data_IF_806204329764
#
_entry.id   IF_806204329764
#
_cell.length_a   1.000
_cell.length_b   1.000
_cell.length_c   1.000
_cell.angle_alpha   90.00
_cell.angle_beta   90.00
_cell.angle_gamma   90.00
#
_symmetry.space_group_name_H-M   'P 1'
#
loop_
_entity.id
_entity.type
_entity.pdbx_description
1 polymer ?
#
# COMPACT_ATOMS: atom_id res chain seq x y z
N UNK A 1 -25.93 44.11 -34.22
CA UNK A 1 -26.04 43.12 -33.28
C UNK A 1 -25.25 41.85 -33.53
N UNK A 2 -24.62 41.50 -32.14
CA UNK A 2 -23.72 40.40 -32.26
C UNK A 2 -24.55 39.31 -32.45
N UNK A 3 -24.38 38.45 -33.57
CA UNK A 3 -25.05 36.98 -33.34
C UNK A 3 -24.67 36.30 -32.10
N UNK A 4 -23.96 36.39 -31.65
CA UNK A 4 -23.20 35.63 -30.57
C UNK A 4 -23.39 36.63 -28.67
N UNK A 5 -23.75 35.61 -28.19
CA UNK A 5 -23.81 35.98 -26.59
C UNK A 5 -23.14 34.37 -25.70
N UNK A 6 -22.98 35.16 -24.38
CA UNK A 6 -22.10 34.33 -23.78
C UNK A 6 -23.62 33.34 -22.97
N UNK A 7 -23.78 32.31 -22.76
CA UNK A 7 -24.69 31.03 -22.27
C UNK A 7 -24.82 31.45 -20.83
N UNK A 8 -23.55 31.75 -20.16
CA UNK A 8 -23.77 32.87 -18.74
C UNK A 8 -23.01 33.84 -18.35
N UNK A 9 -23.60 35.48 -17.90
CA UNK A 9 -23.17 36.35 -17.98
C UNK A 9 -21.42 35.90 -16.83
N UNK A 10 -21.46 35.08 -16.09
CA UNK A 10 -20.63 34.91 -14.71
C UNK A 10 -19.32 34.28 -16.05
N UNK A 11 -19.66 33.20 -16.65
CA UNK A 11 -18.84 32.29 -17.44
C UNK A 11 -17.35 33.28 -17.88
N UNK A 12 -16.58 32.78 -17.33
CA UNK A 12 -14.92 33.35 -18.10
C UNK A 12 -15.03 33.50 -19.18
N UNK A 13 -13.95 34.43 -19.55
CA UNK A 13 -13.60 34.73 -21.60
C UNK A 13 -12.23 33.41 -21.50
N UNK A 14 -12.87 32.46 -21.97
CA UNK A 14 -11.71 31.23 -22.21
C UNK A 14 -11.32 31.47 -24.02
N UNK A 15 -10.19 31.51 -24.20
CA UNK A 15 -10.08 31.81 -25.65
C UNK A 15 -9.03 30.18 -25.98
N UNK A 16 -9.75 29.27 -27.22
CA UNK A 16 -9.38 28.01 -27.60
C UNK A 16 -7.79 27.90 -27.36
N UNK A 17 -7.10 27.31 -26.95
CA UNK A 17 -5.29 27.00 -26.81
C UNK A 17 -4.68 26.88 -28.15
N UNK A 18 -5.31 26.42 -29.62
CA UNK A 18 -4.82 26.95 -30.74
C UNK A 18 -4.74 28.06 -31.44
N UNK A 19 -5.33 29.20 -30.46
CA UNK A 19 -5.42 30.85 -30.76
C UNK A 19 -4.52 31.65 -29.95
N UNK A 20 -3.65 31.01 -29.13
CA UNK A 20 -2.61 31.76 -28.23
C UNK A 20 -1.17 31.27 -28.75
N UNK A 21 -1.42 32.11 -30.09
CA UNK A 21 -0.08 32.18 -30.58
C UNK A 21 1.51 32.82 -30.17
N UNK A 22 0.82 33.31 -29.28
CA UNK A 22 1.96 34.88 -28.45
C UNK A 22 2.36 33.91 -26.70
N UNK A 23 1.86 33.00 -26.32
CA UNK A 23 1.94 32.44 -25.14
C UNK A 23 3.19 31.27 -25.33
N UNK A 24 4.08 30.94 -24.76
CA UNK A 24 4.86 30.08 -24.67
C UNK A 24 4.23 30.17 -23.00
N UNK A 25 4.21 28.33 -23.08
CA UNK A 25 4.00 27.76 -21.77
C UNK A 25 5.04 28.09 -20.58
N UNK A 26 4.62 28.43 -19.98
CA UNK A 26 5.44 28.67 -18.37
C UNK A 26 6.42 27.54 -18.33
N UNK A 27 8.01 28.33 -17.98
CA UNK A 27 9.43 27.19 -18.12
C UNK A 27 9.43 27.46 -16.79
N UNK A 28 9.51 25.90 -15.59
CA UNK A 28 10.23 25.46 -14.24
C UNK A 28 11.59 26.28 -14.10
N UNK A 29 11.94 27.05 -13.94
CA UNK A 29 12.63 27.68 -13.34
C UNK A 29 13.11 27.31 -12.07
N UNK A 30 12.69 26.67 -11.16
CA UNK A 30 13.04 26.27 -9.70
C UNK A 30 14.23 25.46 -9.38
N UNK A 31 14.13 24.23 -10.53
CA UNK A 31 15.31 22.88 -10.25
C UNK A 31 16.00 23.15 -11.53
N UNK A 32 17.58 23.25 -10.57
CA UNK A 32 18.91 23.27 -11.39
C UNK A 32 19.33 21.68 -11.89
N UNK A 33 19.23 20.84 -11.78
CA UNK A 33 19.41 19.85 -11.73
C UNK A 33 18.57 18.48 -11.17
N UNK A 34 18.72 17.26 -11.74
CA UNK A 34 17.99 15.87 -10.63
C UNK A 34 18.64 14.80 -11.47
N UNK A 35 18.89 13.82 -10.31
CA UNK A 35 19.46 12.58 -10.71
C UNK A 35 18.55 11.62 -9.61
N UNK A 36 19.10 10.43 -9.80
CA UNK A 36 18.57 9.31 -9.58
C UNK A 36 20.14 8.26 -8.37
N UNK A 37 20.02 8.48 -7.45
CA UNK A 37 21.03 8.05 -6.68
C UNK A 37 20.94 6.13 -6.04
N UNK A 38 22.08 5.52 -6.58
CA UNK A 38 21.55 4.08 -5.87
C UNK A 38 22.18 3.86 -4.51
N UNK A 39 21.48 3.35 -3.54
CA UNK A 39 21.92 2.86 -2.44
C UNK A 39 22.13 1.23 -2.45
N UNK A 40 23.19 0.91 -1.52
CA UNK A 40 23.65 -0.46 -1.65
C UNK A 40 23.09 -0.45 0.03
N UNK A 41 22.09 -1.58 0.75
CA UNK A 41 22.83 -2.20 2.04
C UNK A 41 23.76 -2.05 2.61
N UNK A 42 23.76 -1.58 3.78
CA UNK A 42 25.06 -1.49 4.87
C UNK A 42 25.22 -2.54 5.16
N UNK A 43 24.45 -3.15 5.58
CA UNK A 43 24.96 -4.71 5.90
C UNK A 43 24.40 -6.04 4.79
N UNK A 44 25.64 -7.06 4.75
CA UNK A 44 25.73 -7.45 3.57
C UNK A 44 23.88 -8.46 3.30
N UNK A 45 23.92 -8.69 1.92
CA UNK A 45 22.40 -8.96 1.49
C UNK A 45 21.66 -10.19 1.98
N UNK A 46 22.82 -11.16 2.46
CA UNK A 46 22.00 -12.50 3.52
C UNK A 46 21.83 -12.17 4.97
N UNK A 47 22.35 -11.17 5.40
CA UNK A 47 21.73 -10.72 6.44
C UNK A 47 20.50 -9.40 6.83
N UNK A 48 19.63 -9.63 7.97
CA UNK A 48 18.11 -8.97 7.70
C UNK A 48 18.17 -8.68 9.13
N UNK A 49 17.21 -7.24 9.48
CA UNK A 49 16.89 -6.00 8.33
C UNK A 49 18.33 -6.14 7.48
N UNK A 50 17.43 -5.26 6.21
CA UNK A 50 18.32 -4.32 5.36
C UNK A 50 18.63 -2.96 5.83
N UNK A 51 19.75 -2.37 6.10
CA UNK A 51 19.78 -0.79 6.48
C UNK A 51 20.13 -0.24 5.16
N UNK A 52 19.49 1.01 5.19
CA UNK A 52 20.11 2.19 3.76
C UNK A 52 20.30 3.26 4.90
N UNK A 53 21.15 4.20 4.19
CA UNK A 53 21.57 5.87 4.91
C UNK A 53 21.90 6.52 3.64
N UNK A 54 20.80 7.76 3.72
CA UNK A 54 20.92 8.80 3.02
C UNK A 54 21.64 9.82 3.97
N UNK A 55 22.59 10.24 3.70
CA UNK A 55 22.96 11.29 4.49
C UNK A 55 23.03 12.72 3.79
N UNK A 56 23.03 13.34 4.79
CA UNK A 56 22.50 14.61 4.62
C UNK A 56 23.75 15.36 3.82
N UNK A 57 22.97 16.10 3.13
CA UNK A 57 23.52 16.68 1.60
C UNK A 57 22.73 18.02 1.51
N UNK A 58 23.25 18.86 0.81
CA UNK A 58 23.02 20.33 -0.04
C UNK A 58 21.63 19.76 -0.69
N UNK A 59 21.27 19.29 -1.75
CA UNK A 59 20.63 18.52 -2.78
C UNK A 59 19.27 18.25 -1.42
N UNK A 60 18.03 18.55 -1.95
CA UNK A 60 16.42 18.27 -1.81
C UNK A 60 16.35 16.77 -2.35
N UNK A 61 15.51 15.96 -1.34
CA UNK A 61 15.11 14.53 -1.43
C UNK A 61 13.94 14.42 -2.00
N UNK A 62 13.56 13.93 -2.94
CA UNK A 62 12.07 13.02 -3.27
C UNK A 62 11.69 12.28 -2.85
N UNK A 63 11.23 11.92 -1.50
CA UNK A 63 10.82 10.47 -0.91
C UNK A 63 9.26 9.82 -2.03
N UNK A 64 8.49 11.00 -2.77
CA UNK A 64 7.99 10.61 -3.76
C UNK A 64 8.31 9.36 -4.80
N UNK A 65 9.64 9.44 -5.34
CA UNK A 65 10.31 8.92 -6.29
C UNK A 65 11.51 7.95 -5.62
N UNK A 66 11.37 7.34 -4.08
CA UNK A 66 11.92 5.83 -3.21
C UNK A 66 11.75 4.87 -3.77
N UNK A 67 12.47 4.05 -4.48
CA UNK A 67 12.01 2.79 -5.00
C UNK A 67 12.98 1.83 -4.43
N UNK A 68 12.32 0.55 -3.67
CA UNK A 68 13.21 -0.24 -3.60
C UNK A 68 13.18 -1.64 -5.12
N UNK A 69 14.78 -1.94 -5.16
CA UNK A 69 14.60 -2.64 -6.14
C UNK A 69 15.22 -4.24 -5.42
N UNK A 70 15.03 -5.37 -5.69
CA UNK A 70 15.17 -6.63 -5.11
C UNK A 70 15.51 -7.97 -6.45
N UNK A 71 16.52 -8.03 -6.23
CA UNK A 71 16.69 -9.56 -7.28
C UNK A 71 16.34 -11.16 -6.12
N UNK A 72 15.78 -11.67 -6.68
CA UNK A 72 15.29 -12.65 -5.79
C UNK A 72 15.28 -14.30 -6.58
N UNK A 73 15.50 -14.71 -6.02
CA UNK A 73 15.87 -16.59 -6.37
C UNK A 73 15.16 -17.28 -5.37
N UNK A 74 14.12 -18.21 -6.16
CA UNK A 74 13.66 -19.43 -5.03
C UNK A 74 14.79 -20.81 -5.15
N UNK A 75 15.02 -21.42 -3.90
CA UNK A 75 15.29 -22.59 -3.73
C UNK A 75 14.36 -23.69 -3.11
N UNK A 76 14.94 -24.84 -3.23
CA UNK A 76 14.15 -26.07 -2.55
C UNK A 76 15.08 -26.93 -1.63
N UNK A 77 14.17 -27.28 -0.21
CA UNK A 77 15.43 -27.92 0.56
C UNK A 77 15.48 -29.25 0.43
N UNK A 78 16.49 -29.82 0.02
CA UNK A 78 16.55 -31.09 0.13
C UNK A 78 16.25 -31.87 2.07
N UNK A 79 16.50 -33.13 1.79
CA UNK A 79 16.06 -34.10 2.87
C UNK A 79 17.46 -34.28 3.82
N UNK A 80 18.45 -33.42 3.53
CA UNK A 80 19.78 -33.25 4.14
C UNK A 80 19.88 -31.31 4.72
N UNK A 81 18.44 -30.57 4.90
CA UNK A 81 18.42 -29.36 4.98
C UNK A 81 19.48 -28.89 3.74
N UNK A 82 20.16 -28.59 2.82
CA UNK A 82 20.62 -27.87 1.92
C UNK A 82 19.87 -27.37 0.65
N UNK A 83 20.36 -26.25 1.03
CA UNK A 83 19.47 -25.35 -0.59
C UNK A 83 20.01 -25.80 -1.66
N UNK A 84 18.76 -26.34 -2.60
CA UNK A 84 19.52 -26.96 -4.18
C UNK A 84 18.52 -25.86 -5.07
N UNK A 85 18.57 -26.03 -6.21
CA UNK A 85 18.08 -25.53 -7.32
C UNK A 85 16.81 -26.18 -7.75
N UNK A 86 15.44 -25.48 -7.89
CA UNK A 86 14.54 -26.07 -8.50
C UNK A 86 14.54 -27.40 -9.45
N UNK A 87 13.99 -27.64 -9.51
CA UNK A 87 13.72 -28.49 -11.05
C UNK A 87 12.35 -28.17 -11.33
N UNK A 88 12.49 -28.15 -12.55
CA UNK A 88 11.03 -27.65 -14.02
C UNK A 88 9.67 -28.12 -13.67
N UNK A 89 9.79 -29.08 -12.93
CA UNK A 89 8.27 -30.22 -12.05
C UNK A 89 7.64 -29.48 -10.97
N UNK A 90 9.26 -28.42 -10.36
CA UNK A 90 8.63 -27.71 -8.61
C UNK A 90 6.91 -26.94 -9.33
N UNK A 91 6.14 -27.19 -8.94
CA UNK A 91 5.34 -26.11 -8.51
C UNK A 91 4.53 -25.03 -7.26
N UNK A 92 5.76 -24.01 -7.68
CA UNK A 92 6.21 -22.98 -6.84
C UNK A 92 6.17 -21.84 -7.48
N UNK A 93 5.66 -20.32 -6.56
CA UNK A 93 5.98 -19.31 -7.27
C UNK A 93 5.88 -18.24 -5.80
N UNK A 94 6.44 -16.75 -5.96
CA UNK A 94 5.98 -15.99 -5.22
C UNK A 94 4.86 -15.76 -5.18
N UNK A 95 3.87 -15.17 -3.68
CA UNK A 95 2.95 -14.57 -3.58
C UNK A 95 2.96 -13.03 -4.58
N UNK A 96 1.95 -12.84 -4.93
CA UNK A 96 1.45 -11.80 -5.69
C UNK A 96 2.48 -10.19 -5.24
N UNK A 97 2.65 -9.64 -6.12
CA UNK A 97 3.20 -8.45 -6.03
C UNK A 97 4.94 -8.24 -5.21
N UNK A 98 5.61 -9.09 -5.13
CA UNK A 98 6.84 -9.44 -4.34
C UNK A 98 7.18 -8.62 -3.72
N UNK A 99 7.28 -7.14 -5.05
CA UNK A 99 8.31 -6.36 -4.23
C UNK A 99 7.93 -4.97 -3.48
N UNK A 100 6.76 -5.61 -3.32
CA UNK A 100 5.95 -4.72 -2.19
C UNK A 100 5.58 -5.66 -1.07
N UNK A 101 5.27 -7.56 -1.77
CA UNK A 101 4.78 -8.31 -0.25
C UNK A 101 5.89 -8.77 0.45
N UNK A 102 7.07 -8.64 0.07
CA UNK A 102 8.58 -8.71 0.84
C UNK A 102 8.20 -8.46 2.13
N UNK A 103 8.14 -7.12 2.28
CA UNK A 103 8.43 -6.46 3.56
C UNK A 103 7.44 -6.89 4.54
N UNK A 104 7.84 -6.94 5.64
CA UNK A 104 7.22 -7.46 6.60
C UNK A 104 7.11 -6.12 7.56
N UNK A 105 8.33 -5.55 7.92
CA UNK A 105 8.08 -3.92 8.56
C UNK A 105 9.10 -3.14 8.05
N UNK A 106 8.97 -1.78 8.32
CA UNK A 106 9.65 -0.78 7.66
C UNK A 106 10.05 0.61 8.66
N UNK A 107 10.96 0.72 9.10
CA UNK A 107 11.34 2.03 10.19
C UNK A 107 12.18 3.04 9.59
N UNK A 108 11.40 4.09 9.62
CA UNK A 108 12.25 5.30 8.97
C UNK A 108 12.37 6.11 9.96
N UNK A 109 13.70 6.25 10.15
CA UNK A 109 13.74 7.99 10.84
C UNK A 109 14.33 8.61 10.08
N UNK A 110 14.36 10.15 10.46
CA UNK A 110 14.94 11.18 9.68
C UNK A 110 15.42 11.71 11.32
N UNK A 111 16.81 12.18 10.71
CA UNK A 111 17.75 13.01 12.01
C UNK A 111 17.77 12.48 13.33
N UNK A 112 17.91 10.40 13.60
CA UNK A 112 17.23 9.92 14.74
C UNK A 112 16.15 9.90 15.14
N UNK A 113 15.25 10.60 14.68
CA UNK A 113 13.77 10.73 15.34
C UNK A 113 12.88 9.69 14.28
N UNK A 114 12.30 8.57 14.76
CA UNK A 114 11.52 7.59 14.35
C UNK A 114 9.92 8.38 13.58
N UNK A 115 10.19 8.23 12.35
CA UNK A 115 8.92 8.45 11.78
C UNK A 115 8.07 7.70 11.26
N UNK A 116 8.36 6.57 10.69
CA UNK A 116 7.13 5.60 10.40
C UNK A 116 7.33 4.19 11.11
N UNK A 117 6.93 3.79 11.21
CA UNK A 117 6.65 2.63 11.23
C UNK A 117 5.84 1.48 10.81
N UNK A 118 6.25 0.32 10.26
CA UNK A 118 4.87 -0.62 9.60
C UNK A 118 4.09 -2.17 10.26
N UNK A 119 4.50 -1.69 11.55
CA UNK A 119 3.92 -3.00 12.37
C UNK A 119 3.65 -4.23 11.83
N UNK A 120 4.49 -4.46 11.21
CA UNK A 120 4.57 -6.34 10.90
C UNK A 120 3.31 -6.91 10.01
N UNK A 121 2.74 -5.40 9.42
CA UNK A 121 1.85 -5.85 8.58
C UNK A 121 1.44 -5.08 7.28
N UNK A 122 3.10 -4.56 6.75
CA UNK A 122 3.37 -3.67 5.45
C UNK A 122 2.94 -4.24 4.37
N UNK A 123 3.25 -5.54 4.20
CA UNK A 123 2.46 -6.37 3.37
C UNK A 123 1.09 -6.62 3.15
N UNK A 124 -0.01 -6.40 3.96
CA UNK A 124 -1.34 -6.47 4.02
C UNK A 124 -1.70 -4.91 3.45
N UNK A 125 -0.95 -3.72 4.16
CA UNK A 125 -0.92 -2.72 3.71
C UNK A 125 -0.90 -2.46 2.21
N UNK A 126 0.19 -2.92 1.64
CA UNK A 126 0.58 -2.33 0.51
C UNK A 126 -0.47 -3.33 -0.46
N UNK A 127 -0.95 -4.42 -0.25
CA UNK A 127 -2.16 -4.84 -1.26
C UNK A 127 -2.94 -4.18 -0.68
N UNK A 128 -3.91 -3.59 0.40
CA UNK A 128 -5.23 -2.75 0.27
C UNK A 128 -4.87 -1.54 -0.49
N UNK A 129 -3.68 -0.84 -0.64
CA UNK A 129 -3.31 0.12 -0.98
C UNK A 129 -3.56 0.00 -2.43
N UNK A 130 -2.56 -1.17 -3.11
CA UNK A 130 -2.53 -0.59 -4.42
C UNK A 130 -4.14 -1.58 -5.12
N UNK A 131 -4.19 -2.95 -4.67
CA UNK A 131 -5.81 -3.24 -4.85
C UNK A 131 -6.80 -2.37 -4.44
N UNK A 132 -7.06 -1.34 -4.15
CA UNK A 132 -7.90 -0.18 -3.96
C UNK A 132 -8.22 1.01 -4.53
N UNK A 133 -6.31 1.29 -5.48
CA UNK A 133 -6.09 2.59 -6.08
C UNK A 133 -6.01 2.46 -7.63
N UNK A 134 -5.22 1.16 -8.46
CA UNK A 134 -4.99 1.23 -9.42
C UNK A 134 -6.24 0.54 -10.13
N UNK A 135 -6.54 0.70 -11.68
CA UNK A 135 -7.68 -0.01 -12.50
C UNK A 135 -6.21 -0.94 -12.81
N UNK A 136 -7.82 -2.15 -13.65
CA UNK A 136 -6.79 -3.26 -14.23
C UNK A 136 -5.69 -3.19 -15.15
N UNK A 137 -5.78 -2.05 -15.87
CA UNK A 137 -4.71 -2.04 -16.87
C UNK A 137 -3.25 -1.30 -16.43
N UNK A 138 -3.27 -0.57 -14.97
CA UNK A 138 -1.85 -0.13 -14.69
C UNK A 138 -1.85 -1.24 -13.85
N UNK A 139 -2.49 -1.90 -13.40
CA UNK A 139 -1.90 -3.42 -12.79
C UNK A 139 -1.11 -4.65 -13.49
N UNK A 140 -2.00 -5.00 -14.31
CA UNK A 140 -1.19 -5.49 -15.74
C UNK A 140 -0.19 -4.97 -16.38
N UNK A 141 -0.19 -3.97 -16.16
CA UNK A 141 1.26 -2.91 -16.47
C UNK A 141 2.30 -2.43 -16.12
N UNK A 142 2.23 -1.48 -15.38
CA UNK A 142 3.25 -0.93 -14.52
C UNK A 142 3.49 -1.78 -13.55
N UNK A 143 2.67 -2.25 -12.75
CA UNK A 143 2.49 -3.43 -11.48
C UNK A 143 3.14 -4.44 -12.09
N UNK A 144 3.32 -5.13 -12.80
CA UNK A 144 4.45 -6.17 -12.98
C UNK A 144 5.85 -6.05 -12.85
N UNK A 145 5.81 -4.69 -12.72
CA UNK A 145 7.35 -4.24 -12.24
C UNK A 145 7.67 -4.58 -10.82
N UNK A 146 6.33 -4.78 -10.04
CA UNK A 146 6.39 -5.34 -8.58
C UNK A 146 6.20 -6.77 -8.35
N UNK A 147 5.63 -7.30 -9.26
CA UNK A 147 5.32 -8.68 -9.30
C UNK A 147 4.35 -8.73 -9.78
N UNK A 148 2.95 -8.21 -10.04
CA UNK A 148 1.66 -8.23 -9.73
C UNK A 148 1.06 -8.56 -11.30
N UNK A 149 0.65 -9.95 -11.30
CA UNK A 149 -0.08 -10.96 -12.07
C UNK A 149 -1.24 -11.57 -11.68
N UNK A 150 -2.40 -11.18 -12.26
CA UNK A 150 -3.41 -11.30 -12.08
C UNK A 150 -3.90 -12.58 -11.83
N UNK A 151 -3.87 -13.49 -10.90
CA UNK A 151 -4.32 -14.66 -10.80
C UNK A 151 -5.91 -15.23 -10.81
N UNK A 152 -6.73 -14.13 -11.53
CA UNK A 152 -8.13 -14.43 -11.94
C UNK A 152 -9.37 -14.56 -11.45
N UNK A 153 -10.29 -15.14 -11.51
CA UNK A 153 -11.81 -14.93 -10.44
C UNK A 153 -11.71 -16.07 -9.51
N UNK A 154 -10.44 -17.06 -10.10
CA UNK A 154 -10.21 -18.37 -9.14
C UNK A 154 -8.66 -18.69 -8.21
N UNK A 155 -8.74 -18.57 -6.66
CA UNK A 155 -7.43 -18.62 -6.21
C UNK A 155 -6.58 -19.70 -6.88
N UNK A 156 -5.62 -19.56 -6.62
CA UNK A 156 -4.78 -21.18 -7.01
C UNK A 156 -4.48 -21.80 -8.09
N UNK A 157 -5.55 -21.42 -9.45
CA UNK A 157 -4.97 -22.27 -10.66
C UNK A 157 -4.99 -20.94 -11.35
N UNK A 158 -5.08 -20.24 -11.22
CA UNK A 158 -4.87 -18.53 -12.18
C UNK A 158 -4.02 -19.00 -13.24
N UNK A 159 -4.05 -18.00 -14.15
CA UNK A 159 -3.14 -17.34 -15.05
C UNK A 159 -1.87 -16.94 -14.29
N UNK A 160 -2.17 -16.00 -13.36
CA UNK A 160 -1.11 -15.10 -12.84
C UNK A 160 -0.25 -16.05 -11.84
N UNK A 161 -0.48 -17.28 -11.09
CA UNK A 161 0.41 -17.86 -10.69
C UNK A 161 1.23 -18.82 -11.49
N UNK A 162 0.89 -19.05 -12.71
CA UNK A 162 1.51 -20.03 -13.40
C UNK A 162 3.08 -18.46 -14.37
N UNK A 163 2.29 -17.70 -14.83
CA UNK A 163 2.86 -16.13 -15.01
C UNK A 163 4.20 -16.01 -13.57
N UNK A 164 4.45 -15.80 -12.45
CA UNK A 164 4.93 -16.01 -11.68
C UNK A 164 6.24 -17.25 -11.45
N UNK A 165 5.10 -17.96 -11.64
CA UNK A 165 6.39 -19.53 -11.66
C UNK A 165 7.34 -19.54 -12.54
N UNK A 166 6.75 -19.24 -13.76
CA UNK A 166 7.98 -19.23 -14.97
C UNK A 166 9.06 -18.42 -14.66
N UNK A 167 9.33 -16.82 -14.09
CA UNK A 167 9.81 -16.13 -13.85
C UNK A 167 10.93 -17.05 -13.04
N UNK A 168 10.56 -17.46 -11.97
CA UNK A 168 11.95 -18.37 -10.69
C UNK A 168 11.90 -20.14 -11.47
N UNK A 169 11.29 -20.46 -12.81
CA UNK A 169 11.17 -21.61 -13.58
C UNK A 169 13.27 -22.43 -13.80
N UNK A 170 13.55 -23.24 -13.72
CA UNK A 170 15.02 -22.98 -14.33
C UNK A 170 15.18 -23.01 -15.50
N UNK A 171 16.27 -22.76 -16.61
CA UNK A 171 16.23 -22.59 -17.77
C UNK A 171 16.71 -24.20 -18.74
N UNK A 172 16.56 -23.96 -19.08
CA UNK A 172 16.72 -25.52 -19.88
C UNK A 172 17.99 -26.57 -20.08
N UNK A 173 19.48 -25.28 -19.22
CA UNK A 173 20.14 -25.99 -19.06
C UNK A 173 20.57 -26.37 -17.67
N UNK A 174 19.27 -26.23 -16.86
CA UNK A 174 19.39 -26.36 -15.34
C UNK A 174 20.14 -25.10 -14.64
N UNK A 175 20.12 -23.84 -15.31
CA UNK A 175 20.76 -22.97 -14.60
C UNK A 175 19.49 -22.73 -13.65
N UNK A 176 19.50 -22.45 -12.73
CA UNK A 176 18.72 -21.39 -11.56
C UNK A 176 18.23 -20.11 -11.94
N UNK A 177 17.13 -19.71 -12.62
CA UNK A 177 16.63 -18.43 -13.01
C UNK A 177 16.32 -17.80 -11.78
N UNK A 178 17.26 -16.27 -11.75
CA UNK A 178 16.48 -15.04 -10.78
C UNK A 178 15.32 -13.95 -11.35
N UNK A 179 14.93 -13.53 -10.39
CA UNK A 179 13.45 -12.26 -10.96
C UNK A 179 14.14 -10.96 -9.99
N UNK A 180 13.98 -9.81 -11.27
CA UNK A 180 14.02 -8.64 -10.46
C UNK A 180 12.77 -7.78 -10.38
N UNK A 181 12.80 -6.98 -9.05
CA UNK A 181 11.37 -6.30 -9.08
C UNK A 181 11.81 -4.98 -8.57
N UNK A 182 11.48 -3.84 -8.97
CA UNK A 182 11.54 -2.89 -8.48
C UNK A 182 10.16 -2.03 -8.04
N UNK A 183 9.66 -1.86 -6.88
CA UNK A 183 8.48 -1.16 -6.12
C UNK A 183 8.97 0.27 -5.75
N UNK A 184 7.69 1.32 -5.31
CA UNK A 184 7.98 2.31 -4.42
C UNK A 184 8.20 1.73 -3.22
N UNK A 185 8.56 2.53 -2.16
CA UNK A 185 8.63 1.95 -0.66
C UNK A 185 7.32 2.79 -0.13
N UNK A 186 6.17 2.22 0.32
CA UNK A 186 4.84 2.40 0.31
C UNK A 186 4.47 2.33 1.92
N UNK A 187 5.00 3.44 2.24
CA UNK A 187 5.28 4.35 3.38
C UNK A 187 4.85 5.38 3.28
N UNK A 188 4.07 6.66 4.85
CA UNK A 188 3.23 7.70 4.53
C UNK A 188 4.16 8.50 4.14
N UNK A 189 5.49 8.74 4.49
CA UNK A 189 6.15 9.98 4.21
C UNK A 189 6.74 9.77 2.74
N UNK A 190 6.60 8.97 1.94
CA UNK A 190 6.81 8.60 0.70
C UNK A 190 5.49 8.89 -0.26
N UNK A 191 4.54 9.02 0.56
CA UNK A 191 3.42 9.47 -0.37
C UNK A 191 2.86 10.79 -0.30
N UNK A 192 3.81 11.15 0.25
CA UNK A 192 3.79 13.02 0.17
C UNK A 192 4.41 13.60 -0.72
N UNK A 193 3.88 14.68 -1.85
CA UNK A 193 4.60 14.95 -3.19
C UNK A 193 5.76 16.57 -3.27
N UNK A 194 6.05 16.76 -1.53
CA UNK A 194 6.91 17.47 -1.37
C UNK A 194 8.41 17.04 -1.19
N UNK A 195 9.25 18.28 -1.90
CA UNK A 195 10.00 17.26 -1.76
C UNK A 195 10.74 17.84 -0.37
N UNK A 196 11.71 16.67 0.51
CA UNK A 196 12.08 17.22 1.92
C UNK A 196 13.05 18.05 1.43
N UNK A 197 13.16 18.99 2.67
CA UNK A 197 14.50 20.01 2.96
C UNK A 197 15.70 19.21 3.03
N UNK A 198 16.87 19.73 2.25
CA UNK A 198 18.35 19.57 2.02
C UNK A 198 18.60 19.70 4.05
N UNK A 199 19.79 18.77 4.16
CA UNK A 199 20.67 18.71 5.00
C UNK A 199 19.54 17.66 6.16
N UNK A 200 18.82 16.84 5.33
CA UNK A 200 18.18 15.91 6.75
C UNK A 200 18.87 14.16 6.28
N UNK A 201 19.50 13.82 7.61
CA UNK A 201 19.84 12.69 7.43
C UNK A 201 18.34 11.50 7.33
N UNK A 202 18.48 10.28 6.16
CA UNK A 202 17.10 9.55 6.53
C UNK A 202 17.87 8.38 6.40
N UNK A 203 17.45 7.36 7.39
CA UNK A 203 17.97 5.56 7.70
C UNK A 203 16.35 5.20 7.64
N UNK A 204 16.84 3.76 7.23
CA UNK A 204 15.54 3.20 6.09
C UNK A 204 16.11 1.95 6.97
N UNK A 205 15.40 1.52 7.73
CA UNK A 205 15.67 -0.55 8.22
C UNK A 205 14.19 -0.85 7.55
N UNK A 206 14.71 -2.69 6.30
CA UNK A 206 13.48 -2.94 5.70
C UNK A 206 13.65 -4.88 6.35
N UNK A 207 12.67 -4.71 7.13
CA UNK A 207 12.57 -6.26 7.20
C UNK A 207 11.84 -7.24 6.41
N UNK A 208 12.77 -8.52 5.47
CA UNK A 208 11.69 -8.97 4.99
C UNK A 208 10.64 -10.14 5.86
N UNK A 209 9.22 -10.27 4.87
CA UNK A 209 8.92 -12.06 6.04
C UNK A 209 9.34 -12.85 5.15
N UNK A 210 8.89 -14.14 6.26
CA UNK A 210 9.08 -15.20 5.91
C UNK A 210 9.03 -15.69 4.85
N UNK A 211 9.94 -17.17 4.47
CA UNK A 211 9.76 -17.42 2.98
C UNK A 211 8.77 -18.46 3.43
N UNK A 212 7.77 -18.87 4.19
CA UNK A 212 6.58 -19.69 4.62
C UNK A 212 4.95 -18.46 3.90
N UNK A 213 5.43 -17.38 4.12
CA UNK A 213 4.40 -16.24 3.68
C UNK A 213 4.49 -15.39 2.35
N UNK A 214 6.02 -15.47 2.07
CA UNK A 214 6.28 -15.00 0.35
C UNK A 214 6.22 -15.99 -0.47
N UNK A 215 5.84 -17.41 -0.11
CA UNK A 215 6.12 -18.31 -1.25
C UNK A 215 4.55 -19.50 -1.07
N UNK A 216 3.96 -19.77 -2.61
CA UNK A 216 2.72 -20.28 -2.62
C UNK A 216 3.43 -21.28 -3.35
N UNK A 217 2.81 -22.38 -3.27
CA UNK A 217 3.36 -23.88 -3.06
C UNK A 217 2.21 -24.97 -3.35
N UNK A 218 1.28 -24.83 -4.11
CA UNK A 218 -0.18 -25.56 -3.38
C UNK A 218 -0.47 -27.06 -3.93
N UNK A 219 0.92 -27.74 -4.35
CA UNK A 219 1.02 -29.53 -4.40
C UNK A 219 1.80 -29.50 -3.41
N UNK A 220 2.64 -29.07 -2.78
CA UNK A 220 3.17 -29.04 -2.26
C UNK A 220 3.18 -29.86 -0.92
N UNK A 221 3.43 -31.38 -0.85
CA UNK A 221 3.84 -32.40 0.34
C UNK A 221 4.48 -31.97 1.53
N UNK A 222 5.98 -32.16 1.27
CA UNK A 222 6.81 -32.21 2.07
C UNK A 222 7.99 -31.74 1.93
N UNK A 223 8.00 -31.09 0.34
CA UNK A 223 9.45 -30.13 0.31
C UNK A 223 9.42 -28.57 0.89
N UNK A 224 10.24 -27.88 1.33
CA UNK A 224 10.65 -26.89 1.91
C UNK A 224 11.13 -25.93 0.71
N UNK A 225 10.30 -24.41 0.37
CA UNK A 225 11.01 -24.17 -0.45
C UNK A 225 11.60 -22.47 0.48
N UNK A 226 12.73 -21.75 -0.26
CA UNK A 226 12.96 -20.93 0.61
C UNK A 226 13.44 -19.81 -0.16
N UNK A 227 13.41 -18.10 -0.18
CA UNK A 227 13.23 -17.08 -0.94
C UNK A 227 14.57 -16.45 -0.66
N UNK A 228 15.56 -16.36 -1.31
CA UNK A 228 17.16 -15.65 -1.52
C UNK A 228 16.75 -14.46 -1.98
N UNK A 229 16.91 -13.29 -1.31
CA UNK A 229 17.63 -12.31 -1.93
C UNK A 229 18.46 -12.10 -2.42
N UNK A 230 19.29 -12.07 -3.27
CA UNK A 230 20.51 -11.60 -4.53
C UNK A 230 21.08 -10.12 -4.18
N UNK A 231 19.94 -9.58 -4.62
CA UNK A 231 20.43 -8.09 -4.70
C UNK A 231 19.36 -7.34 -4.07
N UNK A 232 19.34 -6.39 -2.73
CA UNK A 232 18.75 -5.20 -2.28
C UNK A 232 18.76 -4.29 -2.65
N UNK A 233 18.60 -3.38 -3.08
CA UNK A 233 19.35 -1.65 -3.73
C UNK A 233 18.18 -0.67 -3.25
N UNK A 234 18.18 0.36 -2.75
CA UNK A 234 17.70 1.62 -2.90
C UNK A 234 17.55 2.85 -4.20
N UNK A 235 16.63 3.26 -4.99
CA UNK A 235 16.96 4.37 -5.68
C UNK A 235 16.07 5.72 -5.04
N UNK A 236 17.02 6.86 -5.18
CA UNK A 236 16.50 7.88 -4.36
C UNK A 236 16.30 9.02 -5.39
N UNK A 237 15.70 9.74 -5.52
CA UNK A 237 15.66 11.33 -6.87
C UNK A 237 16.59 11.95 -5.82
N UNK A 238 17.50 12.60 -6.31
CA UNK A 238 17.51 13.97 -5.71
C UNK A 238 17.56 15.22 -6.69
N UNK A 239 17.75 16.36 -5.72
CA UNK A 239 16.98 17.39 -6.48
C UNK A 239 17.63 18.47 -6.38
N UNK A 240 18.67 19.16 -6.99
CA UNK A 240 19.43 20.30 -6.64
C UNK A 240 18.20 21.63 -7.11
N UNK A 241 18.41 22.61 -6.61
CA UNK A 241 17.26 23.72 -6.67
C UNK A 241 18.43 25.10 -7.15
N UNK A 242 18.26 26.21 -8.29
CA UNK A 242 18.36 27.04 -8.03
C UNK A 242 18.88 28.25 -6.72
N UNK A 243 20.15 28.71 -6.79
CA UNK A 243 20.65 28.83 -5.56
C UNK A 243 19.61 30.12 -4.85
N UNK A 244 19.00 31.00 -5.69
CA UNK A 244 17.93 31.98 -5.02
C UNK A 244 16.98 31.71 -4.53
N UNK A 245 16.27 30.14 -5.21
CA UNK A 245 15.33 29.53 -4.41
C UNK A 245 15.72 28.97 -3.03
N UNK A 246 16.90 28.30 -2.92
CA UNK A 246 17.50 27.81 -2.24
C UNK A 246 17.70 28.53 -0.99
N UNK A 247 18.48 30.15 -1.31
CA UNK A 247 18.22 31.08 -0.32
C UNK A 247 16.90 31.42 0.37
N UNK A 248 16.18 31.77 -0.69
CA UNK A 248 14.54 31.95 -0.18
C UNK A 248 14.04 31.02 0.61
N UNK A 249 14.18 30.20 0.52
CA UNK A 249 13.60 28.56 1.48
C UNK A 249 14.29 28.69 2.90
N UNK A 250 15.45 28.73 2.81
CA UNK A 250 16.96 29.02 3.90
C UNK A 250 15.63 30.11 5.05
N UNK A 251 15.69 31.39 4.21
CA UNK A 251 14.91 32.34 5.35
C UNK A 251 13.97 32.37 5.78
N UNK A 252 13.42 31.44 4.72
CA UNK A 252 11.58 31.30 5.03
C UNK A 252 11.60 30.10 6.55
N UNK A 253 12.74 29.47 6.85
CA UNK A 253 12.88 28.14 7.29
C UNK A 253 13.09 28.91 8.86
N UNK A 254 14.05 30.16 8.97
CA UNK A 254 13.97 30.86 10.02
C UNK A 254 13.03 31.43 10.85
N UNK A 255 11.68 31.17 9.64
CA UNK A 255 10.80 31.82 10.66
C UNK A 255 8.95 31.24 10.31
N UNK A 256 9.45 29.81 9.79
CA UNK A 256 8.23 28.90 9.70
C UNK A 256 8.65 27.08 9.52
N UNK A 257 8.32 26.50 9.90
CA UNK A 257 9.12 25.22 10.00
C UNK A 257 8.51 24.88 8.46
N UNK A 258 9.29 23.80 7.83
CA UNK A 258 8.50 22.99 6.34
C UNK A 258 7.35 22.03 6.92
N UNK A 259 6.35 22.62 6.11
CA UNK A 259 5.11 21.11 6.52
C UNK A 259 4.85 20.36 5.42
N UNK A 260 4.79 18.64 5.98
CA UNK A 260 4.56 18.05 4.92
C UNK A 260 3.22 17.36 5.01
N UNK A 261 2.38 17.68 4.39
CA UNK A 261 0.94 16.76 4.56
C UNK A 261 1.05 15.23 4.50
N UNK A 262 0.53 14.23 5.19
CA UNK A 262 0.61 12.91 4.54
C UNK A 262 -0.52 12.38 5.41
N UNK A 263 -1.13 11.11 4.93
CA UNK A 263 -2.00 10.31 5.55
C UNK A 263 -1.15 9.41 6.44
N UNK A 264 -1.44 9.15 7.36
CA UNK A 264 -1.03 8.23 8.45
C UNK A 264 -2.11 6.97 8.57
N UNK A 265 -0.91 6.10 8.05
CA UNK A 265 -2.06 4.55 8.07
C UNK A 265 -1.69 4.05 9.64
N UNK A 266 -2.79 3.11 10.11
CA UNK A 266 -2.09 2.46 11.32
C UNK A 266 -3.21 0.82 11.06
N UNK A 267 -2.57 0.20 11.21
CA UNK A 267 -2.56 -1.58 11.11
C UNK A 267 -3.13 -1.95 12.18
N UNK A 268 -3.86 -2.58 12.10
CA UNK A 268 -4.25 -3.55 13.66
C UNK A 268 -5.07 -4.93 12.79
N UNK A 269 -4.48 -5.78 13.50
CA UNK A 269 -4.81 -7.44 13.03
C UNK A 269 -5.66 -8.18 14.62
N UNK A 270 -6.91 -8.65 14.41
CA UNK A 270 -7.55 -9.44 15.43
C UNK A 270 -7.87 -10.74 14.68
N UNK A 271 -7.49 -11.40 16.10
CA UNK A 271 -8.26 -12.97 16.04
C UNK A 271 -9.41 -13.32 16.08
N UNK A 272 -10.19 -14.02 15.55
CA UNK A 272 -11.56 -14.29 15.44
C UNK A 272 -11.56 -15.85 15.42
N UNK A 273 -11.96 -16.69 16.46
CA UNK A 273 -11.72 -18.28 16.92
C UNK A 273 -12.94 -18.95 16.16
N UNK A 274 -12.45 -19.96 15.78
CA UNK A 274 -13.38 -20.54 15.35
C UNK A 274 -15.03 -21.14 16.19
N UNK A 275 -16.03 -21.37 15.38
CA UNK A 275 -17.49 -21.58 15.83
C UNK A 275 -18.17 -20.18 17.16
N UNK A 276 -17.52 -19.08 16.55
CA UNK A 276 -17.91 -17.74 16.25
C UNK A 276 -18.88 -17.39 15.48
N UNK A 277 -19.91 -16.86 15.85
CA UNK A 277 -21.04 -15.76 14.59
C UNK A 277 -21.34 -14.41 14.91
N UNK A 278 -20.57 -13.72 16.08
CA UNK A 278 -20.59 -12.64 16.27
C UNK A 278 -18.85 -12.14 17.12
N UNK A 279 -18.69 -11.06 16.82
CA UNK A 279 -17.57 -10.51 16.69
C UNK A 279 -17.36 -8.99 17.48
N UNK A 280 -16.92 -8.51 18.10
CA UNK A 280 -16.72 -7.01 18.78
C UNK A 280 -15.91 -6.64 19.06
N UNK A 281 -14.71 -5.02 18.65
CA UNK A 281 -14.08 -5.06 18.90
C UNK A 281 -13.47 -3.77 18.66
N UNK A 282 -12.33 -3.66 20.25
CA UNK A 282 -11.68 -2.09 19.89
C UNK A 282 -10.96 -1.74 18.39
N UNK A 283 -10.64 -0.98 17.75
CA UNK A 283 -9.51 -0.88 16.34
C UNK A 283 -8.70 0.41 17.22
N UNK A 284 -9.33 0.96 17.50
CA UNK A 284 -8.58 2.37 18.07
C UNK A 284 -8.84 3.24 19.06
N UNK A 285 -8.48 3.99 19.92
CA UNK A 285 -9.09 4.62 21.00
C UNK A 285 -8.96 5.86 21.03
N UNK A 286 -8.27 6.44 20.36
CA UNK A 286 -7.83 8.24 20.61
C UNK A 286 -8.30 9.04 19.52
N UNK A 287 -8.19 8.48 18.12
CA UNK A 287 -8.19 9.52 17.06
C UNK A 287 -9.00 8.60 15.89
N UNK A 288 -10.50 9.09 15.64
CA UNK A 288 -10.81 8.58 14.59
C UNK A 288 -10.44 8.10 13.21
N UNK A 289 -10.16 7.55 12.65
CA UNK A 289 -9.55 7.37 11.28
C UNK A 289 -10.64 7.95 10.27
N UNK A 290 -10.29 8.66 9.21
CA UNK A 290 -10.78 9.29 8.10
C UNK A 290 -11.61 8.12 7.67
N UNK A 291 -10.74 6.90 6.98
CA UNK A 291 -10.85 5.57 6.51
C UNK A 291 -10.93 4.34 7.22
N UNK A 292 -11.39 3.33 7.59
CA UNK A 292 -11.57 2.46 7.90
C UNK A 292 -11.50 1.13 6.73
N UNK A 293 -10.11 0.69 6.28
CA UNK A 293 -10.05 -0.58 5.56
C UNK A 293 -10.06 -2.24 6.05
N UNK A 294 -10.99 -2.78 6.07
CA UNK A 294 -10.97 -4.19 6.24
C UNK A 294 -10.74 -5.32 5.17
N UNK A 295 -9.82 -6.30 5.86
CA UNK A 295 -10.24 -7.48 4.63
C UNK A 295 -10.01 -8.46 6.01
N UNK A 296 -10.48 -9.68 5.72
CA UNK A 296 -10.41 -11.07 6.74
C UNK A 296 -9.72 -12.15 5.74
N UNK A 297 -8.92 -12.80 6.45
CA UNK A 297 -7.86 -13.82 5.79
C UNK A 297 -8.05 -15.45 6.43
N UNK A 298 -7.86 -16.54 6.15
CA UNK A 298 -7.68 -17.34 7.45
C UNK A 298 -6.24 -17.80 8.60
N UNK A 299 -6.63 -17.70 9.47
CA UNK A 299 -5.36 -17.52 10.24
C UNK A 299 -4.20 -18.46 10.08
N UNK A 300 -4.31 -19.29 9.15
CA UNK A 300 -3.20 -20.12 8.63
C UNK A 300 -2.27 -19.15 7.52
N UNK A 301 -3.52 -18.63 6.33
CA UNK A 301 -2.99 -17.62 5.61
C UNK A 301 -2.05 -16.68 6.03
N UNK A 302 -2.40 -15.95 7.14
CA UNK A 302 -1.95 -14.66 8.18
C UNK A 302 -0.60 -15.24 8.59
N UNK A 303 -0.48 -16.12 9.22
CA UNK A 303 0.61 -16.44 9.82
C UNK A 303 1.92 -16.97 9.44
N UNK A 304 1.24 -17.29 8.27
CA UNK A 304 2.38 -18.05 6.80
C UNK A 304 1.99 -19.42 6.44
N UNK A 305 2.13 -19.79 5.41
CA UNK A 305 1.65 -21.34 4.49
C UNK A 305 2.03 -21.26 2.84
N UNK A 306 3.33 -22.21 2.92
CA UNK A 306 3.34 -22.14 1.83
C UNK A 306 1.95 -22.93 0.60
N UNK A 307 1.32 -23.96 1.41
CA UNK A 307 0.32 -24.29 0.38
C UNK A 307 -0.60 -23.06 0.10
N UNK A 308 -0.78 -22.09 1.00
CA UNK A 308 -2.12 -21.04 0.39
C UNK A 308 -1.75 -19.67 0.28
N UNK A 309 -2.40 -19.14 -0.22
CA UNK A 309 -2.21 -18.11 -0.55
C UNK A 309 -2.91 -16.73 0.54
N UNK A 310 -2.10 -15.95 1.06
CA UNK A 310 -1.99 -14.88 2.29
C UNK A 310 -2.82 -14.06 2.31
N UNK A 311 -3.00 -13.62 0.39
CA UNK A 311 -3.71 -12.24 0.20
C UNK A 311 -5.36 -12.59 -0.29
N UNK A 312 -5.51 -14.22 -0.04
CA UNK A 312 -7.22 -14.71 -0.39
C UNK A 312 -7.91 -14.03 0.89
N UNK A 313 -8.62 -12.60 0.87
CA UNK A 313 -9.26 -11.81 1.60
C UNK A 313 -11.10 -12.58 0.82
N UNK A 314 -11.79 -13.21 2.02
CA UNK A 314 -12.78 -13.73 2.25
C UNK A 314 -13.71 -13.12 2.89
N UNK A 315 -15.15 -13.39 2.60
CA UNK A 315 -16.52 -12.86 3.36
C UNK A 315 -17.16 -13.42 4.64
N UNK A 316 -16.30 -15.14 4.60
CA UNK A 316 -16.81 -15.93 5.31
C UNK A 316 -18.17 -15.96 5.95
N UNK A 317 -19.32 -15.82 4.96
CA UNK A 317 -20.54 -15.66 5.47
C UNK A 317 -20.87 -14.77 6.10
N UNK A 318 -20.51 -13.38 5.99
CA UNK A 318 -20.58 -12.24 6.47
C UNK A 318 -22.34 -11.74 6.15
N UNK A 319 -23.14 -11.37 7.88
CA UNK A 319 -24.44 -11.18 7.56
C UNK A 319 -24.42 -9.61 7.45
N UNK A 320 -23.61 -9.33 8.65
CA UNK A 320 -23.50 -7.27 9.04
C UNK A 320 -22.00 -6.94 9.51
N UNK A 321 -21.91 -6.05 8.88
CA UNK A 321 -20.52 -5.15 9.66
C UNK A 321 -20.97 -3.52 9.96
N UNK A 322 -20.76 -3.18 10.99
CA UNK A 322 -20.64 -2.10 11.18
C UNK A 322 -18.88 -1.20 12.16
N UNK A 323 -18.94 -0.07 11.82
CA UNK A 323 -17.85 0.57 12.29
C UNK A 323 -18.51 1.71 13.24
N UNK A 324 -18.39 1.70 15.00
CA UNK A 324 -18.78 2.79 15.87
C UNK A 324 -17.42 3.72 16.12
N UNK A 325 -17.71 4.55 15.73
CA UNK A 325 -16.66 5.85 15.97
C UNK A 325 -17.25 7.02 16.63
N UNK A 326 -16.81 7.78 17.99
CA UNK A 326 -17.03 8.36 18.16
C UNK A 326 -18.97 8.78 18.68
N UNK A 327 -19.14 7.62 18.78
CA UNK A 327 -20.61 6.99 19.39
C UNK A 327 -21.56 7.15 17.69
N UNK A 328 -21.20 7.36 16.95
CA UNK A 328 -21.83 6.91 15.52
C UNK A 328 -21.74 5.91 14.47
N UNK A 329 -22.52 5.39 14.34
CA UNK A 329 -22.35 4.02 13.58
C UNK A 329 -22.50 3.72 12.33
N UNK A 330 -21.57 3.64 11.47
CA UNK A 330 -21.51 2.98 9.55
C UNK A 330 -21.89 2.34 9.24
N UNK A 331 -22.30 1.62 8.19
CA UNK A 331 -23.54 2.08 8.12
C UNK A 331 -24.49 2.89 8.74
N UNK A 332 -25.09 3.80 8.96
CA UNK A 332 -26.33 4.28 9.85
C UNK A 332 -27.44 3.12 9.47
N UNK A 333 -27.85 2.68 7.95
CA UNK A 333 -28.68 1.41 7.72
C UNK A 333 -28.20 0.37 7.97
N UNK A 334 -27.90 -0.57 8.53
CA UNK A 334 -27.57 -2.19 8.51
C UNK A 334 -27.51 -2.57 7.41
N UNK A 335 -26.82 -3.99 7.18
CA UNK A 335 -26.15 -4.58 6.13
C UNK A 335 -27.33 -5.65 6.77
N UNK A 336 -27.97 -6.90 5.28
CA UNK A 336 -28.05 -7.65 5.20
C UNK A 336 -28.23 -8.64 4.31
N UNK A 337 -26.40 -9.15 4.22
CA UNK A 337 -25.33 -9.77 3.29
C UNK A 337 -26.11 -11.34 3.29
N UNK A 338 -25.96 -11.70 2.05
CA UNK A 338 -26.22 -13.20 2.00
C UNK A 338 -24.70 -13.02 0.44
N UNK A 339 -23.79 -13.52 0.54
CA UNK A 339 -22.63 -13.67 -0.55
C UNK A 339 -23.25 -15.06 -1.38
N UNK A 340 -24.15 -16.28 -1.24
CA UNK A 340 -24.23 -17.03 -1.78
C UNK A 340 -25.63 -16.84 -2.76
N UNK A 341 -26.12 -16.47 -2.09
CA UNK A 341 -27.67 -15.58 -2.45
C UNK A 341 -27.51 -14.21 -3.47
N UNK A 342 -26.42 -13.81 -3.37
CA UNK A 342 -25.50 -12.69 -4.42
C UNK A 342 -26.66 -10.92 -3.77
N UNK A 343 -26.93 -11.29 -2.33
CA UNK A 343 -27.00 -10.35 -1.65
C UNK A 343 -25.83 -9.20 -0.96
N UNK A 344 -25.12 -8.64 -1.83
CA UNK A 344 -24.22 -7.83 -1.18
C UNK A 344 -24.08 -6.50 -2.50
N UNK A 345 -24.79 -6.53 -3.13
CA UNK A 345 -24.71 -5.50 -4.63
C UNK A 345 -24.30 -3.79 -3.51
N UNK A 346 -24.96 -3.64 -2.33
CA UNK A 346 -24.73 -2.38 -1.46
C UNK A 346 -23.57 -2.09 -1.32
N UNK A 347 -22.63 -2.94 0.07
CA UNK A 347 -21.84 -3.16 0.76
C UNK A 347 -20.27 -2.87 -0.73
N UNK A 348 -20.50 -3.52 -1.57
CA UNK A 348 -19.84 -3.14 -3.15
C UNK A 348 -19.74 -1.82 -2.96
N UNK A 349 -21.05 -1.33 -3.76
CA UNK A 349 -21.10 -0.11 -4.06
C UNK A 349 -20.33 1.08 -3.03
N UNK A 350 -20.70 0.66 -1.68
CA UNK A 350 -20.31 1.50 -0.28
C UNK A 350 -18.84 1.66 -0.38
N UNK A 351 -18.22 0.45 -0.71
CA UNK A 351 -17.04 0.12 -0.88
C UNK A 351 -16.15 1.56 -1.99
N UNK A 352 -16.89 1.24 -3.38
CA UNK A 352 -16.46 2.55 -4.70
C UNK A 352 -16.64 3.76 -4.20
N UNK A 353 -18.13 3.86 -3.38
CA UNK A 353 -18.15 5.31 -2.46
C UNK A 353 -17.22 5.58 -2.05
N UNK A 354 -16.81 4.75 -1.00
CA UNK A 354 -15.69 5.15 0.09
C UNK A 354 -14.56 5.45 -0.26
N UNK A 355 -14.06 4.85 -1.62
CA UNK A 355 -12.57 5.22 -2.47
C UNK A 355 -12.62 6.01 -3.62
N UNK A 356 -13.93 7.00 -3.51
CA UNK A 356 -14.08 7.70 -4.84
C UNK A 356 -14.27 7.27 -6.46
N UNK A 357 -14.73 6.24 -6.37
CA UNK A 357 -14.57 5.44 -7.68
C UNK A 357 -16.21 5.29 -8.03
N UNK A 358 -17.38 5.67 -7.48
CA UNK A 358 -18.58 5.63 -7.30
C UNK A 358 -19.13 6.47 -8.81
N UNK A 359 -19.24 6.17 -9.72
CA UNK A 359 -19.84 7.41 -10.65
C UNK A 359 -19.04 8.26 -12.44
N UNK A 360 -17.86 7.91 -11.47
CA UNK A 360 -16.59 7.93 -12.22
C UNK A 360 -15.76 7.11 -13.43
N UNK A 361 -14.90 7.87 -14.10
CA UNK A 361 -14.47 7.10 -15.07
C UNK A 361 -12.82 6.57 -14.76
N UNK A 362 -12.83 6.20 -13.39
CA UNK A 362 -11.55 5.51 -12.84
C UNK A 362 -12.18 4.36 -12.07
N UNK A 363 -11.32 3.80 -11.63
CA UNK A 363 -11.41 2.03 -11.21
C UNK A 363 -10.69 1.43 -10.41
N UNK A 364 -10.98 0.53 -9.59
CA UNK A 364 -9.92 -0.63 -8.90
C UNK A 364 -9.59 -1.72 -9.57
N UNK A 365 -10.57 -2.01 -10.48
CA UNK A 365 -10.81 -3.38 -11.54
C UNK A 365 -10.82 -4.32 -10.69
N UNK A 366 -11.86 -4.45 -9.66
CA UNK A 366 -12.20 -5.12 -8.88
C UNK A 366 -13.82 -5.67 -9.50
N UNK A 367 -14.44 -6.16 -9.64
CA UNK A 367 -15.62 -6.79 -9.97
C UNK A 367 -16.13 -7.66 -8.90
N UNK A 368 -17.74 -7.46 -9.03
CA UNK A 368 -18.30 -8.07 -8.30
C UNK A 368 -18.21 -9.38 -8.08
N UNK A 369 -17.32 -10.21 -9.11
CA UNK A 369 -17.97 -11.55 -8.90
C UNK A 369 -16.11 -11.87 -8.32
N UNK A 370 -15.37 -10.89 -8.30
CA UNK A 370 -13.69 -11.04 -7.51
C UNK A 370 -14.22 -10.37 -6.13
N UNK A 371 -14.96 -9.79 -5.83
CA UNK A 371 -15.39 -9.39 -4.43
C UNK A 371 -16.46 -10.70 -3.48
N UNK A 372 -16.79 -11.35 -4.82
CA UNK A 372 -17.65 -12.90 -3.36
C UNK A 372 -16.86 -13.55 -3.90
N UNK A 373 -16.09 -14.00 -4.89
CA UNK A 373 -16.24 -15.24 -4.77
C UNK A 373 -14.37 -15.40 -5.26
N UNK A 374 -13.55 -14.29 -5.94
CA UNK A 374 -12.19 -14.28 -6.15
C UNK A 374 -11.25 -14.04 -5.28
N UNK A 375 -11.42 -13.72 -4.01
CA UNK A 375 -10.60 -13.17 -3.00
C UNK A 375 -10.45 -12.16 -2.50
N UNK A 376 -11.34 -10.92 -2.75
CA UNK A 376 -10.82 -9.81 -3.03
C UNK A 376 -12.25 -9.05 -2.36
N UNK A 377 -12.63 -9.45 -1.09
CA UNK A 377 -13.55 -9.21 -0.35
C UNK A 377 -12.73 -7.98 0.68
N UNK A 378 -12.58 -6.80 0.15
CA UNK A 378 -12.15 -5.71 0.77
C UNK A 378 -13.47 -4.95 1.14
N UNK A 379 -13.71 -4.60 2.68
CA UNK A 379 -14.42 -3.31 3.07
C UNK A 379 -13.83 -2.28 3.33
N UNK A 380 -14.60 -0.93 2.70
CA UNK A 380 -13.71 0.67 3.28
C UNK A 380 -15.27 0.76 4.19
N UNK A 381 -15.07 1.49 4.49
CA UNK A 381 -16.00 2.88 5.41
C UNK A 381 -15.22 3.67 5.03
N UNK A 382 -16.17 5.29 4.91
CA UNK A 382 -15.30 6.41 5.03
C UNK A 382 -16.24 7.26 6.46
N UNK A 383 -15.21 7.82 7.23
CA UNK A 383 -15.94 7.70 8.47
C UNK A 383 -15.76 9.97 9.09
N UNK A 384 -15.47 10.33 7.13
CA UNK A 384 -15.47 11.76 7.11
C UNK A 384 -16.56 12.80 7.71
N UNK A 385 -16.47 13.66 7.97
CA UNK A 385 -18.05 14.50 8.43
C UNK A 385 -18.99 14.57 6.81
N UNK A 386 -18.14 14.61 6.11
CA UNK A 386 -18.89 15.42 4.42
C UNK A 386 -19.35 13.66 3.78
N UNK A 387 -18.72 12.31 4.74
CA UNK A 387 -18.95 11.07 3.78
C UNK A 387 -18.26 11.21 2.55
N UNK A 388 -17.29 12.23 2.12
CA UNK A 388 -16.67 12.19 0.84
C UNK A 388 -15.45 12.26 0.65
N UNK A 389 -14.93 11.66 0.06
CA UNK A 389 -13.14 11.70 0.03
C UNK A 389 -12.43 13.01 -0.24
N UNK A 390 -12.60 14.47 0.44
CA UNK A 390 -11.74 15.53 -0.02
C UNK A 390 -10.63 15.25 -0.14
N UNK A 391 -10.16 15.44 -1.14
CA UNK A 391 -8.73 14.94 -1.90
C UNK A 391 -7.81 15.90 -1.00
N UNK A 392 -5.92 15.54 -1.65
CA UNK A 392 -5.03 15.35 -0.90
C UNK A 392 -4.61 16.87 -0.51
N UNK A 393 -5.85 18.04 -0.88
CA UNK A 393 -5.41 19.68 -0.53
C UNK A 393 -6.02 19.79 0.64
N UNK A 394 -6.86 19.02 1.43
CA UNK A 394 -7.94 19.37 2.09
C UNK A 394 -8.16 17.86 3.29
N UNK A 395 -7.74 18.94 4.49
CA UNK A 395 -7.77 18.06 5.75
C UNK A 395 -9.11 18.27 6.15
N UNK A 396 -9.42 17.01 7.30
CA UNK A 396 -10.85 16.74 7.82
C UNK A 396 -10.56 17.07 9.24
N UNK A 397 -11.30 17.57 10.08
CA UNK A 397 -11.45 17.53 11.27
C UNK A 397 -11.11 16.38 11.60
N UNK A 398 -10.27 16.52 12.74
CA UNK A 398 -9.76 15.60 13.61
C UNK A 398 -10.65 15.29 15.04
N UNK A 399 -11.31 14.51 14.66
CA UNK A 399 -12.67 13.51 15.44
C UNK A 399 -11.45 12.52 17.19
N UNK A 400 -11.78 13.08 18.19
CA UNK A 400 -11.48 12.37 19.42
C UNK A 400 -12.20 11.18 19.28
N UNK A 401 -12.21 10.11 19.49
CA UNK A 401 -12.69 8.83 20.13
C UNK A 401 -12.55 7.80 19.32
N UNK A 402 -13.08 6.54 20.00
CA UNK A 402 -12.61 5.04 20.06
C UNK A 402 -13.66 4.69 19.27
N UNK A 403 -12.84 4.00 18.15
CA UNK A 403 -13.16 3.22 16.67
C UNK A 403 -13.55 1.69 17.06
N UNK A 404 -14.38 1.33 16.83
CA UNK A 404 -14.72 -0.03 17.13
C UNK A 404 -15.63 -0.72 16.16
N UNK A 405 -15.45 -2.13 15.86
CA UNK A 405 -15.72 -2.65 14.97
C UNK A 405 -16.83 -3.91 15.51
N UNK A 406 -18.22 -4.04 14.80
CA UNK A 406 -19.01 -5.23 14.96
C UNK A 406 -19.23 -6.46 13.84
N UNK A 407 -19.00 -7.61 13.68
CA UNK A 407 -19.70 -8.05 12.93
C UNK A 407 -20.10 -9.51 12.94
N UNK A 408 -21.30 -9.87 12.68
CA UNK A 408 -21.90 -10.98 12.82
C UNK A 408 -22.14 -11.78 11.48
N UNK A 409 -21.74 -12.85 11.34
CA UNK A 409 -22.10 -14.08 10.62
C UNK A 409 -23.13 -15.07 10.36
N UNK A 410 -23.67 -15.12 8.94
CA UNK A 410 -24.47 -16.61 8.85
C UNK A 410 -24.25 -17.75 9.22
N UNK A 411 -23.15 -18.29 8.94
CA UNK A 411 -22.59 -19.43 9.40
C UNK A 411 -21.33 -19.23 10.44
N UNK A 412 -21.40 -20.06 11.33
CA UNK A 412 -20.00 -20.08 12.61
C UNK A 412 -18.67 -20.07 11.63
N UNK A 413 -17.84 -19.09 11.86
CA UNK A 413 -16.61 -18.97 11.46
C UNK A 413 -15.67 -20.69 11.58
N UNK A 414 -15.37 -21.10 10.28
CA UNK A 414 -14.25 -22.23 9.70
C UNK A 414 -13.52 -22.42 10.89
N UNK A 415 -13.19 -23.68 10.91
CA UNK A 415 -12.46 -24.29 11.72
C UNK A 415 -11.24 -23.95 11.86
N UNK A 416 -9.89 -23.44 12.83
CA UNK A 416 -8.68 -23.22 12.55
C UNK A 416 -8.57 -21.55 13.04
N UNK A 417 -9.87 -20.54 12.81
CA UNK A 417 -10.19 -19.20 13.27
C UNK A 417 -9.87 -18.55 11.57
N UNK A 418 -10.50 -17.18 11.86
CA UNK A 418 -9.85 -16.21 11.04
C UNK A 418 -9.37 -15.16 11.65
N UNK A 419 -8.54 -14.33 11.29
CA UNK A 419 -7.82 -12.92 11.03
C UNK A 419 -8.66 -11.58 10.42
N UNK A 420 -8.94 -10.69 11.31
CA UNK A 420 -9.52 -9.77 10.45
C UNK A 420 -8.14 -8.83 10.80
N UNK A 421 -8.15 -8.00 9.47
CA UNK A 421 -6.96 -6.81 9.03
C UNK A 421 -7.86 -5.74 9.21
N UNK A 422 -7.86 -4.78 10.20
CA UNK A 422 -7.82 -3.15 9.88
C UNK A 422 -7.16 -2.62 9.39
N UNK A 423 -7.04 -1.66 8.52
CA UNK A 423 -6.07 -0.37 7.69
C UNK A 423 -7.22 0.85 8.50
N UNK A 424 -6.39 1.78 9.63
CA UNK A 424 -6.99 3.30 9.91
C UNK A 424 -6.33 4.44 8.72
N UNK A 425 -6.68 5.08 8.37
CA UNK A 425 -6.17 6.02 7.44
C UNK A 425 -6.44 7.68 8.39
N UNK A 426 -5.57 8.16 8.54
CA UNK A 426 -5.48 9.41 9.88
C UNK A 426 -5.15 10.87 8.83
N UNK A 427 -4.77 11.87 9.08
CA UNK A 427 -4.24 13.10 8.55
C UNK A 427 -3.68 13.07 9.27
N UNK A 428 -2.22 13.55 8.82
CA UNK A 428 -0.94 13.83 9.84
C UNK A 428 -0.33 15.39 9.75
N UNK A 429 0.07 15.97 10.11
CA UNK A 429 1.55 16.81 9.31
C UNK A 429 2.76 16.76 10.28
N UNK A 430 3.59 16.29 9.19
CA UNK A 430 5.26 16.79 10.10
C UNK A 430 5.73 17.30 9.60
N UNK A 431 6.04 18.68 10.73
CA UNK A 431 6.80 19.68 10.56
C UNK A 431 8.56 19.56 10.77
N UNK A 432 9.35 20.01 9.87
CA UNK A 432 10.96 20.32 9.98
C UNK A 432 11.22 21.41 10.11
N UNK A 433 11.75 22.28 11.50
CA UNK A 433 12.18 23.12 11.71
C UNK A 433 13.84 23.37 10.98
N UNK A 434 14.56 24.45 11.11
CA UNK A 434 15.83 25.22 10.96
C UNK A 434 16.96 24.37 10.97
N UNK A 435 16.40 23.57 12.49
CA UNK A 435 17.65 22.62 12.69
C UNK A 435 17.30 21.42 12.06
N UNK A 436 16.25 21.42 11.22
CA UNK A 436 15.74 19.89 11.33
C UNK A 436 15.31 19.28 12.49
N UNK A 437 14.66 19.61 13.25
CA UNK A 437 14.30 19.05 14.07
C UNK A 437 12.81 18.56 13.84
N UNK A 438 12.55 17.70 13.95
CA UNK A 438 10.93 16.84 13.64
C UNK A 438 10.28 17.43 14.54
N UNK A 439 9.23 17.42 14.51
CA UNK A 439 7.69 17.16 15.29
C UNK A 439 6.79 17.05 14.87
N UNK A 440 5.69 16.04 14.75
CA UNK A 440 4.52 15.61 14.48
C UNK A 440 3.63 16.13 15.22
N UNK A 441 1.97 16.09 14.74
CA UNK A 441 1.27 16.99 14.80
C UNK A 441 0.87 15.47 15.83
N UNK A 442 0.77 14.99 16.71
CA UNK A 442 0.66 14.30 18.18
C UNK A 442 -0.41 14.90 18.88
N UNK A 443 -1.50 14.94 18.92
CA UNK A 443 -2.71 15.62 19.31
C UNK A 443 -1.93 15.46 20.94
N UNK A 444 -1.71 16.92 21.42
CA UNK A 444 -1.40 16.99 23.37
C UNK A 444 -2.52 16.23 23.91
#
# INVERSE_FOLDING_TARGET
MSIHHKIDRDSSNAITNALSFFETPNTNVSVSSSSVIELLTLNPVNITPYHFKIHASTNYIDLAKCYVFTELKIRKENNDGILINLDATDNVACCQMIGHTIWKNCRISINGTQVFEGNSLMAYKSIFDYELTYPQGVKNSYLSAAGYYDDGDIALKGVGFESRKILFAPSADGTQNSAQFIAKLDVDICNQPRYMVNQCEVDIELLPNDSNFLIVAPNNINTKYHLEVLACKLFVKKIELMDSLAFDISKKLEVKPARYPMRKTSLKSLFISENRTEFNANLWADQVPRRVVIGMVKNADFVGSQRTNPFNFQHFDLRDISITAGGITFPAAPYSLDFPKGKFCRIFHDMHEAIGYAGTLESNGISMERFSNGGFCILVFNLTNSQEDNGPETFDLIKNGTTSVKLTFNRPIPAGGIVLIAMGEVDSLLMLDRNRTITSDISV
#
